data_IF_935886460584
#
_entry.id   IF_935886460584
#
_cell.length_a   1.000
_cell.length_b   1.000
_cell.length_c   1.000
_cell.angle_alpha   90.00
_cell.angle_beta   90.00
_cell.angle_gamma   90.00
#
_symmetry.space_group_name_H-M   'P 1'
#
loop_
_entity.id
_entity.type
_entity.pdbx_description
1 polymer ?
#
# COMPACT_ATOMS: atom_id res chain seq x y z
N UNK A 1 -1.14 -26.65 1.98
CA UNK A 1 -2.21 -26.14 0.78
C UNK A 1 -1.40 -25.39 -0.37
N UNK A 2 -2.22 -25.62 -1.87
CA UNK A 2 -1.14 -24.56 -2.89
C UNK A 2 -1.88 -23.59 -2.92
N UNK A 3 -1.07 -22.33 -3.60
CA UNK A 3 -1.32 -20.73 -3.65
C UNK A 3 -2.11 -20.97 -4.88
N UNK A 4 -3.59 -20.22 -4.82
CA UNK A 4 -4.70 -20.07 -5.92
C UNK A 4 -4.69 -18.51 -5.85
N UNK A 5 -4.57 -17.79 -7.27
CA UNK A 5 -4.90 -16.82 -7.74
C UNK A 5 -6.30 -16.90 -8.22
N UNK A 6 -6.46 -15.10 -7.71
CA UNK A 6 -6.08 -14.44 -7.24
C UNK A 6 -5.33 -14.18 -5.78
N UNK A 7 -4.40 -14.24 -5.13
CA UNK A 7 -4.13 -13.84 -3.56
C UNK A 7 -5.08 -13.00 -2.86
N UNK A 8 -5.18 -12.01 -4.28
CA UNK A 8 -5.86 -10.62 -3.47
C UNK A 8 -6.98 -10.40 -4.39
N UNK A 9 -7.87 -11.08 -4.29
CA UNK A 9 -9.19 -10.59 -5.45
C UNK A 9 -9.51 -8.86 -5.38
N UNK A 10 -10.02 -8.64 -6.64
CA UNK A 10 -10.87 -7.28 -6.54
C UNK A 10 -9.72 -6.35 -6.87
N UNK A 11 -10.52 -4.97 -6.19
CA UNK A 11 -9.26 -3.77 -6.39
C UNK A 11 -8.10 -3.95 -5.30
N UNK A 12 -7.34 -4.99 -6.03
CA UNK A 12 -5.43 -4.79 -5.39
C UNK A 12 -4.55 -4.73 -6.64
N UNK A 13 -4.73 -3.71 -7.13
CA UNK A 13 -3.37 -3.31 -8.14
C UNK A 13 -2.18 -2.70 -7.55
N UNK A 14 -0.87 -3.30 -8.54
CA UNK A 14 0.46 -2.73 -8.31
C UNK A 14 0.93 -3.84 -7.04
N UNK A 15 1.04 -5.04 -6.95
CA UNK A 15 1.61 -5.10 -5.70
C UNK A 15 2.58 -5.09 -5.11
N UNK A 16 3.49 -4.38 -4.24
CA UNK A 16 4.84 -4.17 -4.18
C UNK A 16 5.11 -5.10 -2.54
N UNK A 17 5.41 -6.26 -3.01
CA UNK A 17 5.93 -7.53 -2.20
C UNK A 17 7.07 -7.77 -1.32
N UNK A 18 7.30 -7.73 -0.07
CA UNK A 18 8.07 -7.60 0.69
C UNK A 18 8.17 -8.32 1.95
N UNK A 19 9.48 -9.36 1.77
CA UNK A 19 9.78 -9.64 2.89
C UNK A 19 10.54 -9.20 4.32
N UNK A 20 10.21 -9.47 5.51
CA UNK A 20 10.82 -9.44 7.11
C UNK A 20 10.39 -10.33 7.66
N UNK A 21 11.92 -10.77 8.30
CA UNK A 21 11.81 -12.18 8.76
C UNK A 21 11.23 -13.01 8.20
N UNK A 22 10.48 -14.07 9.18
CA UNK A 22 9.51 -15.02 8.42
C UNK A 22 7.63 -14.22 8.06
N UNK A 23 7.51 -12.81 7.85
CA UNK A 23 6.38 -12.06 7.76
C UNK A 23 6.81 -11.40 6.25
N UNK A 24 5.56 -11.97 5.09
CA UNK A 24 5.43 -11.63 3.78
C UNK A 24 4.51 -10.30 3.98
N UNK A 25 4.86 -8.79 3.24
CA UNK A 25 3.66 -7.89 3.20
C UNK A 25 3.69 -7.80 1.68
N UNK A 26 2.53 -7.01 1.30
CA UNK A 26 1.99 -6.58 -0.06
C UNK A 26 1.38 -5.21 0.11
N UNK A 27 1.96 -4.40 -0.31
CA UNK A 27 1.14 -3.05 -0.39
C UNK A 27 0.77 -2.80 -2.02
N UNK A 28 -0.64 -2.15 -1.86
CA UNK A 28 -1.18 -2.62 -3.32
C UNK A 28 -1.78 -0.22 -3.78
N UNK A 29 -2.35 -0.30 -4.69
CA UNK A 29 -2.28 1.25 -4.62
C UNK A 29 -3.86 1.00 -4.42
N UNK A 30 -4.52 2.50 -4.50
CA UNK A 30 -5.73 2.91 -3.85
C UNK A 30 -6.32 4.05 -4.92
N UNK A 31 -6.02 4.40 -5.54
CA UNK A 31 -5.97 5.92 -6.51
C UNK A 31 -6.81 7.07 -5.22
N UNK A 32 -8.01 7.19 -5.55
CA UNK A 32 -8.95 8.09 -5.06
C UNK A 32 -9.43 7.87 -3.32
N UNK A 33 -9.26 6.50 -3.30
CA UNK A 33 -10.13 5.70 -2.19
C UNK A 33 -8.70 6.21 -1.43
N UNK A 34 -9.86 6.71 0.05
CA UNK A 34 -8.68 7.20 2.17
C UNK A 34 -9.58 6.29 2.45
N UNK A 35 -8.66 5.87 3.40
CA UNK A 35 -7.51 5.97 3.59
C UNK A 35 -6.38 5.72 2.11
N UNK A 36 -5.49 5.80 1.96
CA UNK A 36 -4.65 5.23 0.79
C UNK A 36 -3.45 4.71 1.63
N UNK A 37 -3.23 3.57 0.27
CA UNK A 37 -2.27 2.65 0.42
C UNK A 37 -3.39 1.25 1.34
N UNK A 38 -3.13 0.28 0.43
CA UNK A 38 -3.56 -1.03 1.61
C UNK A 38 -2.41 -2.07 1.67
N UNK A 39 -2.33 -2.50 2.75
CA UNK A 39 -0.94 -3.84 3.36
C UNK A 39 -1.82 -4.78 3.73
N UNK A 40 -1.14 -5.83 3.39
CA UNK A 40 -1.83 -6.91 3.21
C UNK A 40 -0.64 -7.53 3.63
N UNK A 41 -0.60 -9.07 4.89
CA UNK A 41 0.02 -9.71 5.10
C UNK A 41 -0.07 -11.28 5.39
N UNK A 42 1.12 -11.86 5.31
CA UNK A 42 0.70 -13.16 5.11
C UNK A 42 2.36 -14.00 5.70
N UNK A 43 1.68 -15.49 6.34
CA UNK A 43 3.04 -15.92 6.64
C UNK A 43 3.22 -17.00 5.39
N UNK A 44 2.76 -17.68 4.99
CA UNK A 44 2.67 -18.94 4.12
C UNK A 44 2.48 -18.58 2.48
N UNK A 45 2.72 -16.98 2.13
CA UNK A 45 2.34 -16.63 0.92
C UNK A 45 0.65 -17.32 0.36
N UNK A 46 -0.17 -18.22 0.88
CA UNK A 46 -1.49 -18.77 0.37
C UNK A 46 -2.80 -17.99 1.31
N UNK A 47 -2.25 -17.43 2.66
CA UNK A 47 -3.50 -16.71 3.56
C UNK A 47 -2.86 -15.57 3.36
N UNK A 48 -3.70 -14.35 2.69
CA UNK A 48 -3.05 -12.98 2.88
C UNK A 48 -4.73 -12.13 3.78
N UNK A 49 -4.17 -11.60 5.04
CA UNK A 49 -5.01 -10.34 5.57
C UNK A 49 -4.96 -9.18 5.20
N UNK A 50 -5.72 -8.49 5.06
CA UNK A 50 -5.72 -6.89 5.16
C UNK A 50 -5.49 -5.96 6.83
N UNK A 51 -4.26 -5.59 7.32
CA UNK A 51 -3.39 -5.43 8.19
C UNK A 51 -3.99 -3.81 7.91
N UNK A 52 -3.57 -2.81 7.66
CA UNK A 52 -3.70 -1.57 7.87
C UNK A 52 -4.09 -0.81 6.12
N UNK A 53 -3.94 0.63 6.46
CA UNK A 53 -3.97 1.63 5.21
C UNK A 53 -2.52 2.87 6.06
N UNK A 54 -1.78 2.91 5.62
CA UNK A 54 -0.46 3.96 5.89
C UNK A 54 -1.00 5.79 6.09
N UNK A 55 -1.79 5.84 4.79
CA UNK A 55 -2.13 7.31 4.61
C UNK A 55 -3.39 7.36 4.87
N UNK A 56 -3.59 7.94 6.19
CA UNK A 56 -4.47 7.68 7.48
C UNK A 56 -4.53 9.35 7.81
N UNK A 57 -4.17 10.09 7.28
CA UNK A 57 -3.71 11.55 7.93
C UNK A 57 -3.96 12.63 6.45
N UNK A 58 -4.74 13.38 6.44
CA UNK A 58 -4.67 14.79 5.80
C UNK A 58 -3.19 15.03 5.22
N UNK A 59 -2.48 15.27 6.27
CA UNK A 59 -1.24 15.78 5.97
C UNK A 59 -0.37 15.14 5.66
N UNK A 60 -0.56 13.38 4.89
CA UNK A 60 0.00 12.68 4.65
C UNK A 60 -0.75 12.40 3.13
N UNK A 61 -2.13 12.50 3.10
CA UNK A 61 -2.64 12.83 1.47
C UNK A 61 -3.74 13.39 1.43
N UNK A 62 -3.54 14.37 1.01
CA UNK A 62 -4.76 15.30 0.30
C UNK A 62 -5.20 14.82 -0.96
N UNK A 63 -6.59 14.14 -1.42
CA UNK A 63 -6.93 13.91 -2.83
C UNK A 63 -8.30 15.05 -2.85
N UNK A 64 -8.81 15.49 -1.80
CA UNK A 64 -10.28 16.27 -2.18
C UNK A 64 -9.48 17.04 -3.82
N UNK A 65 -10.50 16.99 -4.42
CA UNK A 65 -10.43 17.47 -5.75
C UNK A 65 -9.67 16.84 -7.08
N UNK A 66 -9.34 15.36 -6.44
CA UNK A 66 -8.46 14.53 -7.48
C UNK A 66 -9.53 14.35 -8.39
N UNK A 67 -8.92 13.86 -9.33
CA UNK A 67 -9.82 12.90 -10.40
C UNK A 67 -9.93 11.61 -10.53
N UNK A 68 -11.18 11.11 -10.88
CA UNK A 68 -11.23 9.77 -10.56
C UNK A 68 -9.67 8.86 -11.27
N UNK A 69 -9.80 7.53 -10.63
CA UNK A 69 -8.47 7.37 -10.92
C UNK A 69 -7.13 7.85 -10.90
N UNK A 70 -6.85 8.72 -10.35
CA UNK A 70 -6.16 9.89 -9.62
C UNK A 70 -5.73 9.32 -8.12
N UNK A 71 -4.56 10.08 -7.72
CA UNK A 71 -4.63 10.16 -6.23
C UNK A 71 -3.45 8.95 -6.15
N UNK A 72 -3.37 7.52 -5.33
CA UNK A 72 -2.71 6.39 -4.91
C UNK A 72 -2.24 5.67 -6.18
N UNK A 73 -1.22 5.80 -6.85
CA UNK A 73 -0.75 5.15 -7.76
C UNK A 73 0.33 3.96 -7.33
N UNK A 74 0.82 3.18 -7.86
CA UNK A 74 1.54 2.20 -7.69
C UNK A 74 2.76 2.36 -6.20
N UNK A 75 2.72 2.12 -5.10
CA UNK A 75 3.43 2.01 -4.32
C UNK A 75 4.42 1.21 -4.45
N UNK A 76 5.64 1.72 -3.43
CA UNK A 76 6.89 1.03 -2.86
C UNK A 76 6.89 0.59 -1.77
N UNK A 77 6.65 -0.66 -1.08
CA UNK A 77 6.73 -0.56 -0.03
C UNK A 77 8.55 -2.09 -0.01
N UNK A 78 9.49 -1.31 1.17
CA UNK A 78 10.66 -1.67 1.25
C UNK A 78 10.70 -1.84 3.17
N UNK A 79 11.96 -2.69 3.03
CA UNK A 79 12.36 -2.68 4.82
C UNK A 79 13.91 -2.77 4.50
N UNK A 80 14.47 -1.83 6.17
CA UNK A 80 15.75 -1.68 6.29
C UNK A 80 16.15 -1.69 7.72
N UNK A 81 16.73 -2.37 8.56
CA UNK A 81 17.39 -2.25 9.53
C UNK A 81 16.00 -1.58 10.63
N UNK A 82 14.79 -2.24 10.89
CA UNK A 82 13.98 -1.99 11.66
C UNK A 82 12.93 -0.95 11.17
N UNK A 83 13.09 -0.17 10.09
CA UNK A 83 12.54 0.71 9.53
C UNK A 83 11.41 0.49 8.26
N UNK A 84 10.19 0.23 7.85
CA UNK A 84 9.78 0.34 6.52
C UNK A 84 9.78 1.60 6.39
N UNK A 85 9.78 1.57 5.08
CA UNK A 85 9.97 2.94 3.87
C UNK A 85 8.58 2.54 2.79
N UNK A 86 8.02 3.33 3.09
CA UNK A 86 6.73 3.44 1.68
C UNK A 86 6.77 4.56 0.92
N UNK A 87 7.21 3.97 -0.50
CA UNK A 87 7.27 5.30 -1.75
C UNK A 87 6.04 5.11 -1.84
N UNK A 88 4.77 6.35 -2.21
CA UNK A 88 3.89 6.27 -2.42
C UNK A 88 4.04 7.67 -3.70
N UNK A 89 3.17 7.59 -4.79
CA UNK A 89 2.47 9.02 -5.50
C UNK A 89 1.12 9.67 -5.47
N UNK A 90 1.37 10.93 -5.19
CA UNK A 90 -0.28 11.46 -5.69
C UNK A 90 -0.29 12.18 -7.11
N UNK A 91 -1.00 11.41 -7.71
CA UNK A 91 -1.39 11.99 -9.23
C UNK A 91 -2.35 12.85 -9.02
N UNK A 92 -2.25 14.13 -9.55
CA UNK A 92 -3.26 15.35 -9.63
C UNK A 92 -4.07 15.19 -11.23
N UNK A 93 -3.01 14.73 -12.40
CA UNK A 93 -3.95 14.55 -13.58
C UNK A 93 -3.47 13.29 -14.47
N UNK A 94 -4.55 12.60 -15.19
CA UNK A 94 -4.54 11.49 -15.82
C UNK A 94 -4.28 11.55 -17.41
N UNK A 95 -5.60 12.00 -17.38
CA UNK A 95 -6.21 12.60 -18.96
C UNK A 95 -6.27 13.77 -20.07
N UNK A 96 -5.02 15.01 -19.20
CA UNK A 96 -4.28 15.83 -20.28
C UNK A 96 -3.16 15.38 -20.49
N UNK A 97 -2.52 17.39 -21.18
CA UNK A 97 -1.10 16.42 -22.04
C UNK A 97 -0.21 16.40 -21.05
N UNK A 98 -0.37 16.58 -19.81
CA UNK A 98 0.83 16.16 -18.77
C UNK A 98 0.11 15.20 -17.86
N UNK A 99 1.19 14.17 -17.13
CA UNK A 99 0.79 13.83 -16.21
C UNK A 99 1.38 14.52 -14.65
N UNK A 100 0.76 15.29 -13.84
CA UNK A 100 1.52 15.97 -12.46
C UNK A 100 1.61 15.19 -11.67
N UNK A 101 2.49 14.53 -11.22
CA UNK A 101 3.17 13.88 -10.24
C UNK A 101 3.73 14.19 -9.02
N UNK A 102 3.39 13.81 -7.46
CA UNK A 102 4.27 13.99 -6.27
C UNK A 102 4.84 13.16 -5.89
N UNK A 103 5.85 12.49 -5.90
CA UNK A 103 6.34 11.13 -5.32
C UNK A 103 7.10 11.33 -3.70
N UNK A 104 6.50 10.77 -2.37
CA UNK A 104 6.99 11.03 -1.57
C UNK A 104 7.21 9.75 -0.35
N UNK A 105 7.96 9.76 0.52
CA UNK A 105 8.49 8.88 1.02
C UNK A 105 7.66 8.82 2.86
N UNK A 106 7.10 7.89 3.35
CA UNK A 106 6.72 7.81 4.77
C UNK A 106 7.85 6.65 5.45
N UNK A 107 7.75 6.62 6.76
CA UNK A 107 8.73 5.65 6.91
C UNK A 107 7.92 5.25 8.69
N UNK A 108 7.96 4.19 9.51
CA UNK A 108 7.75 3.50 10.49
C UNK A 108 8.54 2.70 10.82
N UNK A 109 8.52 2.66 12.26
CA UNK A 109 9.77 1.45 13.02
C UNK A 109 8.62 0.60 13.73
N UNK A 110 7.16 0.98 13.88
CA UNK A 110 6.13 0.02 13.96
C UNK A 110 6.25 -1.01 13.40
N UNK A 111 6.49 -2.23 13.79
CA UNK A 111 6.47 -3.49 13.28
C UNK A 111 4.88 -3.62 13.28
N UNK A 112 4.10 -4.02 12.22
CA UNK A 112 2.78 -4.78 11.92
C UNK A 112 2.59 -6.09 13.17
N UNK A 113 2.70 -5.87 14.41
CA UNK A 113 2.53 -6.95 14.94
C UNK A 113 1.01 -7.56 15.29
N UNK A 114 0.09 -8.27 14.86
CA UNK A 114 -0.71 -9.03 14.97
C UNK A 114 -1.09 -9.60 15.83
N UNK A 115 -1.25 -8.50 17.05
CA UNK A 115 -1.94 -9.34 18.01
C UNK A 115 -3.20 -10.29 17.66
N UNK A 116 -2.84 -11.52 17.82
CA UNK A 116 -3.73 -12.68 18.11
C UNK A 116 -4.65 -12.96 18.91
N UNK A 117 -5.78 -11.87 18.26
CA UNK A 117 -7.08 -12.06 19.45
C UNK A 117 -6.94 -13.80 19.31
N UNK A 118 -7.39 -14.00 20.63
CA UNK A 118 -7.98 -15.43 20.75
C UNK A 118 -8.89 -15.93 20.82
#
# INVERSE_FOLDING_TARGET
MKIINPILPEFNPDPSILRVGDDYYIATSTLEWFPGVQIHHSKDLIHWKLITHPLNRISQLNMAGNPNSCGIWAPCLSYNKGTFYLIYTDVKTFREEFKDVYNYLVTTFDYFEYLEEQ
#
